data_IF_246723760002
#
_entry.id   IF_246723760002
#
_cell.length_a   1.000
_cell.length_b   1.000
_cell.length_c   1.000
_cell.angle_alpha   90.00
_cell.angle_beta   90.00
_cell.angle_gamma   90.00
#
_symmetry.space_group_name_H-M   'P 1'
#
loop_
_entity.id
_entity.type
_entity.pdbx_description
1 polymer ?
#
# COMPACT_ATOMS: atom_id res chain seq x y z
N UNK A 1 14.80 -4.98 3.93
CA UNK A 1 13.81 -4.82 4.10
C UNK A 1 13.28 -6.15 5.40
N UNK A 2 13.17 -6.21 6.35
CA UNK A 2 12.71 -7.20 7.58
C UNK A 2 11.24 -8.09 6.81
N UNK A 3 11.01 -9.54 6.96
CA UNK A 3 9.89 -9.89 6.54
C UNK A 3 9.26 -10.56 7.93
N UNK A 4 7.77 -10.57 7.63
CA UNK A 4 7.20 -11.03 8.82
C UNK A 4 6.27 -12.10 7.41
N UNK A 5 5.60 -13.27 8.06
CA UNK A 5 4.58 -14.06 6.96
C UNK A 5 3.79 -15.00 8.27
N UNK A 6 2.36 -15.32 7.81
CA UNK A 6 1.84 -15.83 8.57
C UNK A 6 0.64 -17.03 7.95
N UNK A 7 1.17 -17.88 7.76
CA UNK A 7 -0.54 -18.92 7.69
C UNK A 7 -1.54 -18.49 8.25
N UNK A 8 -2.62 -18.52 7.50
CA UNK A 8 -3.79 -18.49 7.83
C UNK A 8 -5.04 -19.18 6.49
N UNK A 9 -6.31 -19.12 7.28
CA UNK A 9 -7.39 -19.24 6.49
C UNK A 9 -7.93 -18.53 4.99
N UNK A 10 -7.99 -18.89 3.90
CA UNK A 10 -8.52 -17.83 3.27
C UNK A 10 -9.73 -16.84 3.45
N UNK A 11 -9.37 -15.20 3.79
CA UNK A 11 -9.65 -14.48 4.15
C UNK A 11 -9.35 -12.78 3.58
N UNK A 12 -10.02 -12.53 3.08
CA UNK A 12 -9.59 -10.54 2.79
C UNK A 12 -8.45 -10.38 3.73
N UNK A 13 -8.86 -10.44 5.07
CA UNK A 13 -8.57 -10.14 5.98
C UNK A 13 -6.81 -10.73 6.71
N UNK A 14 -6.26 -9.62 7.12
CA UNK A 14 -4.77 -11.00 7.33
C UNK A 14 -5.31 -10.53 9.43
N UNK A 15 -5.69 -11.77 9.82
CA UNK A 15 -5.64 -11.70 11.14
C UNK A 15 -4.87 -11.39 12.27
N UNK A 16 -3.39 -11.75 12.15
CA UNK A 16 -2.50 -11.87 12.34
C UNK A 16 -1.34 -10.80 12.23
N UNK A 17 -2.06 -9.40 11.63
CA UNK A 17 -1.46 -8.09 11.42
C UNK A 17 -0.73 -7.55 12.48
N UNK A 18 -1.51 -7.06 13.51
CA UNK A 18 -1.38 -6.20 14.67
C UNK A 18 0.11 -6.80 15.17
N UNK A 19 0.23 -8.09 15.32
CA UNK A 19 1.54 -9.05 16.17
C UNK A 19 2.57 -8.55 14.74
N UNK A 20 2.48 -8.96 13.25
CA UNK A 20 3.49 -8.92 12.57
C UNK A 20 3.57 -7.56 12.51
N UNK A 21 3.17 -6.18 12.07
CA UNK A 21 3.77 -4.66 12.48
C UNK A 21 4.50 -4.39 13.91
N UNK A 22 3.76 -5.29 14.82
CA UNK A 22 4.40 -5.14 16.48
C UNK A 22 6.07 -5.61 16.20
N UNK A 23 6.08 -6.77 15.52
CA UNK A 23 7.67 -7.56 15.32
C UNK A 23 8.52 -6.26 14.42
N UNK A 24 7.49 -5.97 13.32
CA UNK A 24 7.99 -4.90 12.39
C UNK A 24 8.98 -3.90 12.71
N UNK A 25 7.92 -2.94 13.93
CA UNK A 25 8.01 -1.65 14.10
C UNK A 25 9.67 -1.84 15.29
N UNK A 26 9.29 -3.12 15.99
CA UNK A 26 10.43 -3.21 17.27
C UNK A 26 11.70 -4.02 16.60
N UNK A 27 11.32 -4.43 15.67
CA UNK A 27 12.78 -4.69 14.48
C UNK A 27 13.31 -3.46 13.89
N UNK A 28 12.47 -2.44 13.70
CA UNK A 28 12.88 -0.77 13.20
C UNK A 28 13.59 0.02 14.56
N UNK A 29 12.68 -0.36 15.51
CA UNK A 29 13.69 0.65 16.58
C UNK A 29 14.61 -0.27 17.16
N UNK A 30 15.20 -1.42 16.87
CA UNK A 30 16.67 -1.83 17.41
C UNK A 30 17.57 -1.56 16.21
N UNK A 31 17.31 -1.00 14.55
CA UNK A 31 18.22 -0.90 13.98
C UNK A 31 18.30 0.77 13.85
N UNK A 32 17.68 1.61 14.24
CA UNK A 32 17.27 2.87 14.18
C UNK A 32 17.45 3.61 15.69
N UNK A 33 17.06 3.04 16.78
CA UNK A 33 17.01 3.85 17.79
C UNK A 33 15.78 4.81 17.85
N UNK A 34 14.98 4.41 16.95
CA UNK A 34 14.20 5.56 16.61
C UNK A 34 12.96 5.22 16.48
N UNK A 35 11.71 5.74 17.41
CA UNK A 35 10.26 5.52 17.14
C UNK A 35 10.06 5.98 15.43
N UNK A 36 8.99 5.09 14.31
CA UNK A 36 8.45 5.65 13.51
C UNK A 36 7.56 6.37 13.76
N UNK A 37 7.66 7.70 13.35
CA UNK A 37 6.65 8.85 13.10
C UNK A 37 5.89 9.00 12.06
N UNK A 38 6.27 8.31 10.93
CA UNK A 38 5.15 8.04 9.67
C UNK A 38 5.53 6.56 9.21
N UNK A 39 4.03 6.29 8.85
CA UNK A 39 3.95 5.11 8.08
C UNK A 39 3.93 5.21 6.70
N UNK A 40 4.34 4.20 5.68
CA UNK A 40 4.01 4.69 4.18
C UNK A 40 3.32 2.97 4.10
N UNK A 41 2.22 2.20 3.87
CA UNK A 41 1.39 1.59 3.59
C UNK A 41 1.26 0.88 2.61
N UNK A 42 1.79 -0.18 1.71
CA UNK A 42 1.35 -0.27 0.62
C UNK A 42 0.50 -1.87 0.66
N UNK A 43 -0.58 -1.80 0.00
CA UNK A 43 -1.59 -3.01 0.18
C UNK A 43 -1.70 -3.16 -1.11
N UNK A 44 -0.76 -4.65 -1.60
CA UNK A 44 -1.53 -5.13 -2.92
C UNK A 44 -2.53 -5.97 -2.66
N UNK A 45 -3.45 -6.31 -3.63
CA UNK A 45 -4.18 -7.62 -4.13
C UNK A 45 -6.00 -7.51 -2.75
N UNK A 46 -6.41 -6.27 -3.05
CA UNK A 46 -7.91 -5.92 -2.73
C UNK A 46 -8.44 -5.26 -3.93
N UNK A 47 -9.62 -6.11 -3.61
CA UNK A 47 -10.69 -5.72 -4.81
C UNK A 47 -11.22 -4.21 -4.67
N UNK A 48 -12.16 -3.71 -5.55
CA UNK A 48 -12.00 -2.24 -5.65
C UNK A 48 -13.40 -1.87 -4.03
N UNK A 49 -14.38 -3.09 -4.38
CA UNK A 49 -15.50 -2.88 -3.28
C UNK A 49 -14.97 -3.42 -1.89
N UNK A 50 -14.05 -3.54 -1.44
CA UNK A 50 -13.48 -4.38 -0.26
C UNK A 50 -12.48 -3.08 0.29
N UNK A 51 -12.43 -1.88 -0.64
CA UNK A 51 -11.50 -1.05 -0.04
C UNK A 51 -11.26 -0.14 1.42
N UNK A 52 -12.54 0.11 1.80
CA UNK A 52 -13.00 0.21 2.57
C UNK A 52 -13.06 -0.14 4.26
N UNK A 53 -13.21 -1.38 3.69
CA UNK A 53 -13.39 -2.75 4.98
C UNK A 53 -11.81 -2.71 5.28
N UNK A 54 -10.97 -3.21 4.26
CA UNK A 54 -9.61 -3.61 4.36
C UNK A 54 -9.17 -2.07 5.09
N UNK A 55 -9.12 -1.06 4.55
CA UNK A 55 -8.84 -0.04 4.78
C UNK A 55 -8.46 -0.03 6.67
N UNK A 56 -10.02 0.41 6.91
CA UNK A 56 -10.35 -0.22 7.97
C UNK A 56 -10.11 -1.28 9.28
N UNK A 57 -9.59 -2.44 8.75
CA UNK A 57 -9.48 -3.19 9.85
C UNK A 57 -8.41 -3.32 9.80
N UNK A 58 -7.51 -2.75 8.36
CA UNK A 58 -5.73 -2.67 9.05
C UNK A 58 -5.05 -1.35 9.31
N UNK A 59 -5.97 -0.67 9.68
CA UNK A 59 -5.45 0.82 10.41
C UNK A 59 -6.12 0.45 11.99
N UNK A 60 -7.12 -0.26 12.03
CA UNK A 60 -7.47 -0.79 13.43
C UNK A 60 -6.25 -1.66 13.96
N UNK A 61 -5.71 -2.64 12.88
CA UNK A 61 -4.60 -3.29 13.64
C UNK A 61 -3.06 -2.81 13.22
N UNK A 62 -3.12 -1.59 12.78
CA UNK A 62 -1.98 -0.79 12.80
C UNK A 62 -1.71 -0.11 14.02
N UNK A 63 -2.72 0.43 14.38
CA UNK A 63 -3.21 1.14 15.96
C UNK A 63 -2.80 0.93 17.19
N UNK A 64 -3.67 -1.12 17.21
CA UNK A 64 -3.05 -2.05 18.27
C UNK A 64 -2.08 -2.31 17.97
N UNK A 65 -1.01 -2.19 16.89
CA UNK A 65 0.57 -2.63 17.15
C UNK A 65 1.53 -1.82 17.68
N UNK A 66 0.71 -0.12 17.43
CA UNK A 66 1.60 0.87 17.90
C UNK A 66 1.30 0.89 19.07
N UNK A 67 -0.04 0.72 19.78
CA UNK A 67 -0.37 0.44 21.33
C UNK A 67 0.29 -0.36 22.16
N UNK A 68 0.37 -1.28 21.67
CA UNK A 68 1.33 -2.63 22.34
C UNK A 68 3.07 -2.63 22.21
N UNK A 69 3.28 -1.35 21.99
CA UNK A 69 4.89 -1.15 21.76
C UNK A 69 5.09 0.16 22.97
N UNK A 70 4.34 1.26 23.05
CA UNK A 70 4.49 2.31 23.57
C UNK A 70 3.12 3.08 23.88
N UNK A 71 2.59 3.44 25.16
CA UNK A 71 1.43 4.27 25.29
C UNK A 71 1.65 5.79 24.49
N UNK A 72 1.03 6.40 23.57
CA UNK A 72 0.84 7.79 23.36
C UNK A 72 1.64 7.55 21.70
N UNK A 73 2.34 7.11 21.24
CA UNK A 73 3.19 6.76 19.87
C UNK A 73 2.22 6.27 18.98
N UNK A 74 1.43 7.38 18.29
CA UNK A 74 0.51 6.88 17.09
C UNK A 74 1.29 7.91 16.05
N UNK A 75 1.93 7.16 14.53
CA UNK A 75 2.52 7.49 13.67
C UNK A 75 1.50 8.01 12.82
N UNK A 76 1.94 8.79 11.74
CA UNK A 76 0.90 9.14 10.90
C UNK A 76 1.36 8.08 9.50
N UNK A 77 -0.19 7.96 8.98
CA UNK A 77 0.03 6.55 7.77
C UNK A 77 -0.53 7.30 7.11
N UNK A 78 0.46 6.59 5.85
CA UNK A 78 -0.46 7.05 4.49
C UNK A 78 -0.10 5.67 3.98
N UNK A 79 -1.98 5.46 3.42
CA UNK A 79 -2.12 3.95 3.11
C UNK A 79 -2.63 4.03 1.54
N UNK A 80 -1.81 3.12 0.88
CA UNK A 80 -2.00 3.19 -0.63
C UNK A 80 -2.77 1.93 -0.62
N UNK A 81 -3.54 1.99 -1.55
CA UNK A 81 -3.86 0.71 -1.91
C UNK A 81 -3.24 0.02 -3.43
N UNK A 82 -2.59 -0.80 -3.92
CA UNK A 82 -1.95 -0.74 -4.75
C UNK A 82 -2.50 -1.95 -5.71
N UNK A 83 -2.97 -1.74 -7.30
CA UNK A 83 -3.72 -2.96 -7.69
C UNK A 83 -3.01 -3.25 -9.17
N UNK A 84 -2.75 -4.24 -9.71
CA UNK A 84 -1.40 -4.57 -10.38
C UNK A 84 -2.34 -5.09 -11.64
N UNK A 85 -3.87 -5.63 -11.18
CA UNK A 85 -4.31 -6.51 -11.69
C UNK A 85 -5.70 -5.91 -12.33
N UNK A 86 -5.52 -4.91 -12.94
CA UNK A 86 -6.83 -4.52 -13.75
C UNK A 86 -7.05 -4.69 -15.14
N UNK A 87 -8.30 -3.83 -15.45
CA UNK A 87 -8.51 -3.96 -16.78
C UNK A 87 -8.15 -2.54 -17.75
N UNK A 88 -7.48 -1.34 -17.28
CA UNK A 88 -7.17 -0.52 -17.52
C UNK A 88 -6.03 -0.58 -18.38
N UNK A 89 -5.91 0.05 -19.84
CA UNK A 89 -5.01 -0.04 -20.59
C UNK A 89 -4.35 1.57 -20.86
N UNK A 90 -3.29 1.83 -21.30
CA UNK A 90 -3.09 3.34 -21.59
C UNK A 90 -1.76 2.46 -23.39
N UNK A 91 -2.17 3.86 -24.07
CA UNK A 91 -1.88 3.79 -25.37
C UNK A 91 -1.10 4.92 -25.69
N UNK A 92 0.41 5.26 -25.76
CA UNK A 92 1.09 6.71 -26.50
C UNK A 92 0.07 7.04 -27.03
N UNK A 93 0.19 8.52 -27.12
CA UNK A 93 -0.10 9.02 -28.88
C UNK A 93 0.81 9.18 -29.71
N UNK A 94 1.31 9.60 -29.44
CA UNK A 94 2.68 10.00 -29.72
C UNK A 94 3.86 8.75 -29.98
N UNK A 95 5.13 8.30 -30.84
CA UNK A 95 5.87 7.51 -31.10
C UNK A 95 6.76 8.00 -29.83
N UNK A 96 7.08 9.50 -29.86
CA UNK A 96 8.28 9.70 -28.57
C UNK A 96 7.66 9.18 -27.03
N UNK A 97 6.67 9.35 -27.13
CA UNK A 97 6.06 8.84 -25.51
C UNK A 97 5.53 7.02 -25.58
N UNK A 98 6.16 6.47 -26.24
CA UNK A 98 6.03 5.02 -26.70
C UNK A 98 7.91 4.36 -26.35
N UNK A 99 7.45 3.36 -25.83
CA UNK A 99 8.82 2.64 -25.55
C UNK A 99 9.14 1.44 -26.91
N UNK A 100 9.84 0.39 -26.90
CA UNK A 100 10.68 -0.30 -28.08
C UNK A 100 8.86 -1.12 -28.67
N UNK A 101 8.21 -1.22 -27.88
CA UNK A 101 7.27 -1.98 -27.90
C UNK A 101 6.03 -1.60 -27.94
N UNK A 102 5.86 0.22 -28.23
CA UNK A 102 4.61 0.34 -28.15
C UNK A 102 3.61 0.85 -27.02
N UNK A 103 4.65 0.26 -26.03
CA UNK A 103 4.07 0.45 -24.73
C UNK A 103 3.97 2.21 -24.20
N UNK A 104 3.66 2.61 -22.81
CA UNK A 104 3.67 3.60 -22.42
C UNK A 104 5.17 3.70 -21.78
N UNK A 105 5.69 5.10 -21.85
CA UNK A 105 7.11 4.59 -21.26
C UNK A 105 6.63 4.52 -19.51
N UNK A 106 8.17 4.08 -19.01
CA UNK A 106 8.21 3.90 -17.67
C UNK A 106 8.28 5.28 -17.16
N UNK A 107 7.64 5.20 -15.95
CA UNK A 107 7.36 6.44 -15.05
C UNK A 107 6.12 7.29 -15.76
N UNK A 108 5.52 7.09 -16.61
CA UNK A 108 3.97 7.50 -17.27
C UNK A 108 2.96 7.65 -15.84
N UNK A 109 2.71 8.38 -15.76
CA UNK A 109 1.75 8.80 -14.32
C UNK A 109 0.76 9.35 -15.24
N UNK A 110 -0.76 8.78 -15.14
CA UNK A 110 -2.47 9.42 -15.46
C UNK A 110 -2.76 9.55 -13.92
N UNK A 111 -3.29 10.75 -13.56
CA UNK A 111 -3.89 11.27 -12.34
C UNK A 111 -4.91 11.82 -12.46
N UNK A 112 -5.96 11.79 -14.02
CA UNK A 112 -6.34 13.20 -14.60
C UNK A 112 -7.43 12.12 -15.35
N UNK A 113 -8.61 12.71 -15.85
CA UNK A 113 -9.42 11.89 -16.39
C UNK A 113 -10.26 10.52 -16.33
N UNK A 114 -9.11 9.77 -16.36
CA UNK A 114 -9.51 8.04 -16.44
C UNK A 114 -10.12 7.63 -15.07
N UNK A 115 -9.05 8.49 -14.09
CA UNK A 115 -9.37 8.71 -12.46
C UNK A 115 -10.43 8.44 -11.51
N UNK A 116 -10.71 8.08 -10.73
CA UNK A 116 -11.74 8.51 -9.83
C UNK A 116 -11.74 9.81 -9.34
N UNK A 117 -13.09 10.97 -9.62
CA UNK A 117 -13.18 12.21 -9.78
C UNK A 117 -13.37 12.69 -8.18
N UNK A 118 -13.12 11.80 -6.92
CA UNK A 118 -13.63 11.82 -5.65
C UNK A 118 -12.50 11.18 -4.76
N UNK A 119 -11.79 10.32 -5.54
CA UNK A 119 -10.69 10.02 -4.58
C UNK A 119 -9.50 10.19 -4.89
N UNK A 120 -8.41 10.37 -4.08
CA UNK A 120 -6.65 10.37 -4.40
C UNK A 120 -6.19 9.09 -5.45
N UNK A 121 -6.73 8.70 -6.87
CA UNK A 121 -6.36 7.83 -7.62
C UNK A 121 -5.66 7.84 -8.36
N UNK A 122 -4.64 7.38 -8.81
CA UNK A 122 -3.91 6.95 -10.15
C UNK A 122 -2.93 6.08 -10.69
N UNK A 123 -2.82 6.13 -12.16
CA UNK A 123 -2.15 4.89 -12.56
C UNK A 123 -0.14 4.85 -12.33
N UNK A 124 -0.06 4.40 -12.39
CA UNK A 124 1.48 4.23 -12.38
C UNK A 124 2.36 3.42 -13.10
N UNK A 125 2.89 3.67 -14.26
CA UNK A 125 3.19 2.93 -14.92
C UNK A 125 5.18 2.09 -14.91
N UNK A 126 5.33 1.70 -13.84
CA UNK A 126 6.43 1.86 -13.17
C UNK A 126 7.23 0.80 -13.29
N UNK A 127 6.37 -0.34 -14.29
CA UNK A 127 7.17 -1.91 -14.62
C UNK A 127 8.33 -1.58 -15.94
#
# INVERSE_FOLDING_TARGET
>A
YVARVVAQKASSDIQKLPHMLRELFLAFYKSTSRKPEHVIYHRDGVSEGQYYVILQAEMRALRKACKMISEGNTPSVTFTIVNKRHHARTFPVNQRDADCKGNAIHGTVVDSGVVNPHRFDFFLYGH
#
